data_IF_215759941805
#
_entry.id   IF_215759941805
#
_cell.length_a   1.000
_cell.length_b   1.000
_cell.length_c   1.000
_cell.angle_alpha   90.00
_cell.angle_beta   90.00
_cell.angle_gamma   90.00
#
_symmetry.space_group_name_H-M   'P 1'
#
loop_
_entity.id
_entity.type
_entity.pdbx_description
1 polymer ?
#
# COMPACT_ATOMS: atom_id res chain seq x y z
N UNK A 1 -11.78 -37.73 25.65
CA UNK A 1 -11.48 -37.81 24.07
C UNK A 1 -12.41 -37.17 23.01
N UNK A 2 -13.59 -36.74 24.14
CA UNK A 2 -14.44 -36.10 22.96
C UNK A 2 -13.73 -34.63 22.37
N UNK A 3 -13.58 -33.72 22.83
CA UNK A 3 -13.37 -32.33 22.85
C UNK A 3 -12.49 -31.98 21.72
N UNK A 4 -11.25 -33.06 21.32
CA UNK A 4 -10.47 -32.89 20.47
C UNK A 4 -10.73 -32.91 19.02
N UNK A 5 -11.49 -33.45 19.12
CA UNK A 5 -12.30 -34.22 17.70
C UNK A 5 -13.43 -33.16 16.97
N UNK A 6 -13.80 -32.14 17.98
CA UNK A 6 -14.94 -31.12 17.37
C UNK A 6 -14.26 -29.94 17.08
N UNK A 7 -13.35 -29.79 17.56
CA UNK A 7 -12.31 -28.42 17.09
C UNK A 7 -11.68 -28.37 15.43
N UNK A 8 -11.24 -29.64 15.27
CA UNK A 8 -10.62 -30.46 14.02
C UNK A 8 -11.74 -30.46 13.07
N UNK A 9 -13.08 -30.70 13.18
CA UNK A 9 -13.90 -30.74 12.65
C UNK A 9 -14.79 -29.34 12.33
N UNK A 10 -14.63 -28.21 12.64
CA UNK A 10 -15.45 -26.88 12.35
C UNK A 10 -13.64 -26.43 11.44
N UNK A 11 -12.66 -26.48 12.32
CA UNK A 11 -11.83 -26.35 10.76
C UNK A 11 -11.59 -27.05 9.37
N UNK A 12 -12.17 -27.98 9.10
CA UNK A 12 -12.21 -28.63 7.71
C UNK A 12 -13.75 -28.45 6.98
N UNK A 13 -14.60 -27.72 7.89
CA UNK A 13 -15.82 -27.30 7.19
C UNK A 13 -15.64 -25.76 6.51
N UNK A 14 -14.92 -24.99 7.09
CA UNK A 14 -14.27 -24.14 6.24
C UNK A 14 -13.70 -24.06 5.08
N UNK A 15 -12.68 -25.09 4.75
CA UNK A 15 -11.86 -25.38 3.75
C UNK A 15 -12.59 -26.04 2.08
N UNK A 16 -13.68 -26.15 2.87
CA UNK A 16 -14.50 -27.00 1.29
C UNK A 16 -15.66 -25.59 0.78
N UNK A 17 -16.00 -24.38 0.90
CA UNK A 17 -16.69 -23.38 -0.30
C UNK A 17 -15.37 -22.75 -0.83
N UNK A 18 -14.91 -23.30 -1.88
CA UNK A 18 -13.76 -23.15 -2.69
C UNK A 18 -14.87 -22.65 -3.88
N UNK A 19 -15.73 -22.81 -3.96
CA UNK A 19 -16.52 -22.31 -5.37
C UNK A 19 -17.61 -21.53 -5.32
N UNK A 20 -17.60 -20.72 -4.31
CA UNK A 20 -17.95 -18.73 -4.16
C UNK A 20 -16.73 -18.39 -5.14
N UNK A 21 -17.18 -17.41 -6.55
CA UNK A 21 -15.95 -16.88 -7.11
C UNK A 21 -15.21 -15.95 -6.35
N UNK A 22 -14.10 -15.69 -6.74
CA UNK A 22 -13.29 -15.23 -5.87
C UNK A 22 -13.58 -13.65 -5.56
N UNK A 23 -13.85 -13.23 -4.94
CA UNK A 23 -14.13 -11.89 -4.91
C UNK A 23 -13.09 -10.97 -4.71
N UNK A 24 -12.67 -10.24 -5.40
CA UNK A 24 -11.72 -9.19 -5.70
C UNK A 24 -11.36 -8.73 -4.11
N UNK A 25 -10.61 -8.55 -3.74
CA UNK A 25 -9.69 -7.39 -2.51
C UNK A 25 -10.30 -6.24 -3.15
N UNK A 26 -11.10 -5.59 -1.64
CA UNK A 26 -11.39 -3.85 -2.09
C UNK A 26 -9.94 -3.43 -1.34
N UNK A 27 -9.36 -2.25 -1.70
CA UNK A 27 -8.45 -1.38 -1.19
C UNK A 27 -8.98 0.06 -0.88
N UNK A 28 -8.61 0.95 -0.16
CA UNK A 28 -8.58 2.51 -0.11
C UNK A 28 -7.76 3.03 -0.77
N UNK A 29 -8.05 4.56 -0.85
CA UNK A 29 -9.58 5.25 -1.49
C UNK A 29 -10.39 4.45 -2.22
N UNK A 30 -11.27 4.40 -2.34
CA UNK A 30 -12.68 3.61 -2.95
C UNK A 30 -12.97 5.16 -4.14
N UNK A 31 -13.42 4.26 -5.54
CA UNK A 31 -13.60 5.53 -6.70
C UNK A 31 -15.03 4.99 -6.66
N UNK A 32 -15.90 6.07 -6.98
CA UNK A 32 -17.19 6.24 -7.67
C UNK A 32 -17.25 7.30 -9.34
N UNK A 33 -18.52 7.17 -9.53
CA UNK A 33 -18.93 7.89 -11.04
C UNK A 33 -18.22 7.52 -11.81
N UNK A 34 -17.46 8.34 -12.78
CA UNK A 34 -17.39 8.47 -13.95
C UNK A 34 -15.82 7.63 -14.26
N UNK A 35 -15.15 7.21 -13.06
CA UNK A 35 -13.90 6.43 -12.84
C UNK A 35 -14.46 5.21 -12.79
N UNK A 36 -13.75 4.27 -13.76
CA UNK A 36 -13.96 2.54 -13.98
C UNK A 36 -13.05 2.21 -13.83
N UNK A 37 -12.91 1.32 -12.64
CA UNK A 37 -11.73 0.04 -12.41
C UNK A 37 -12.48 -0.93 -12.63
N UNK A 38 -11.41 -1.71 -13.27
CA UNK A 38 -11.86 -3.22 -13.87
C UNK A 38 -10.17 -3.99 -13.25
N UNK A 39 -10.48 -4.84 -12.46
CA UNK A 39 -9.68 -5.70 -11.33
C UNK A 39 -9.08 -7.12 -12.38
N UNK A 40 -8.28 -7.09 -12.48
CA UNK A 40 -7.43 -8.36 -13.29
C UNK A 40 -6.69 -9.63 -12.43
N UNK A 41 -7.46 -9.45 -11.05
CA UNK A 41 -7.46 -10.75 -10.42
C UNK A 41 -7.90 -12.06 -10.67
N UNK A 42 -7.79 -13.12 -10.29
CA UNK A 42 -8.17 -14.16 -10.46
C UNK A 42 -7.41 -15.31 -11.34
N UNK A 43 -7.96 -16.23 -11.93
CA UNK A 43 -6.97 -17.73 -12.27
C UNK A 43 -7.02 -17.46 -13.24
N UNK A 44 -6.98 -16.16 -14.26
CA UNK A 44 -6.87 -16.51 -15.84
C UNK A 44 -5.22 -16.07 -16.07
N UNK A 45 -4.34 -16.23 -15.69
CA UNK A 45 -3.43 -15.66 -15.98
C UNK A 45 -2.44 -16.90 -16.27
N UNK A 46 -1.75 -16.90 -17.94
CA UNK A 46 -1.30 -17.85 -18.34
C UNK A 46 0.25 -17.13 -17.39
N UNK A 47 1.44 -18.09 -16.86
CA UNK A 47 2.28 -18.18 -16.32
C UNK A 47 3.19 -19.18 -16.47
N UNK A 48 4.64 -18.34 -16.69
CA UNK A 48 5.96 -18.84 -16.74
C UNK A 48 6.99 -18.50 -15.40
N UNK A 49 8.10 -19.47 -15.38
CA UNK A 49 9.09 -19.08 -13.93
C UNK A 49 10.55 -19.38 -15.16
N UNK A 50 11.49 -17.55 -15.23
CA UNK A 50 12.64 -18.55 -15.89
C UNK A 50 13.26 -18.40 -14.51
N UNK A 51 13.98 -19.89 -14.64
CA UNK A 51 15.21 -19.76 -13.42
C UNK A 51 16.79 -19.65 -14.32
N UNK A 52 17.20 -19.19 -14.70
CA UNK A 52 18.27 -18.85 -15.69
C UNK A 52 18.80 -17.53 -14.78
N UNK A 53 19.72 -17.83 -13.76
CA UNK A 53 20.48 -17.00 -13.17
C UNK A 53 21.15 -16.15 -13.79
N UNK A 54 21.34 -16.21 -15.40
CA UNK A 54 21.79 -15.12 -15.78
C UNK A 54 20.97 -13.95 -16.81
N UNK A 55 19.74 -14.55 -16.84
CA UNK A 55 18.63 -13.86 -17.12
C UNK A 55 18.85 -12.29 -16.96
N UNK A 56 18.74 -11.76 -17.81
CA UNK A 56 18.64 -10.00 -17.21
C UNK A 56 17.50 -9.49 -18.10
N UNK A 57 16.89 -9.43 -16.50
CA UNK A 57 15.23 -8.89 -16.62
C UNK A 57 15.26 -7.24 -16.85
N UNK A 58 16.23 -6.60 -16.88
CA UNK A 58 16.28 -5.11 -17.29
C UNK A 58 16.73 -4.98 -18.94
N UNK A 59 17.12 -6.02 -19.04
CA UNK A 59 17.32 -6.15 -20.83
C UNK A 59 16.54 -5.23 -22.20
N UNK A 60 16.75 -4.33 -22.30
CA UNK A 60 16.43 -3.15 -23.13
C UNK A 60 15.73 -3.90 -24.64
N UNK A 61 15.98 -4.92 -25.07
CA UNK A 61 15.46 -5.95 -26.28
C UNK A 61 15.08 -6.97 -25.68
N UNK A 62 14.32 -7.37 -24.79
CA UNK A 62 13.40 -8.12 -24.38
C UNK A 62 12.08 -7.91 -25.09
N UNK A 63 11.37 -8.93 -25.51
CA UNK A 63 9.98 -8.39 -25.96
C UNK A 63 8.92 -10.03 -25.50
N UNK A 64 7.95 -9.50 -24.98
CA UNK A 64 6.99 -10.42 -24.30
C UNK A 64 6.94 -11.63 -25.50
N UNK A 65 6.51 -10.90 -26.53
CA UNK A 65 6.13 -12.36 -27.31
C UNK A 65 6.50 -13.34 -28.04
N UNK A 66 8.35 -13.92 -27.61
CA UNK A 66 8.69 -14.37 -27.23
C UNK A 66 8.66 -15.80 -26.08
N UNK A 67 7.87 -15.19 -25.56
CA UNK A 67 8.33 -16.00 -23.94
C UNK A 67 6.91 -17.11 -24.12
N UNK A 68 7.41 -18.17 -23.95
CA UNK A 68 6.26 -19.34 -24.23
C UNK A 68 5.99 -19.49 -22.23
N UNK A 69 4.33 -19.52 -22.42
CA UNK A 69 4.00 -19.79 -21.00
C UNK A 69 3.57 -21.18 -21.10
N UNK A 70 3.76 -22.03 -19.91
CA UNK A 70 3.07 -23.36 -20.27
C UNK A 70 2.48 -23.58 -18.66
N UNK A 71 2.05 -22.60 -18.13
CA UNK A 71 1.46 -22.39 -16.96
C UNK A 71 0.20 -21.80 -16.43
N UNK A 72 -0.75 -21.95 -15.62
CA UNK A 72 -1.94 -21.02 -14.97
C UNK A 72 -1.66 -20.48 -13.65
N UNK A 73 -1.69 -19.12 -13.46
CA UNK A 73 -1.60 -18.74 -12.16
C UNK A 73 -2.95 -17.55 -11.71
N UNK A 74 -3.21 -17.58 -10.71
CA UNK A 74 -3.99 -16.68 -10.04
C UNK A 74 -3.45 -15.62 -9.54
N UNK A 75 -4.05 -14.67 -9.86
CA UNK A 75 -3.39 -13.11 -9.06
C UNK A 75 -4.61 -12.57 -8.09
N UNK A 76 -4.14 -12.72 -6.92
CA UNK A 76 -2.68 -12.33 -6.48
C UNK A 76 -2.18 -13.55 -5.85
N UNK A 77 -0.77 -14.40 -5.58
CA UNK A 77 -0.42 -15.10 -5.40
C UNK A 77 1.21 -14.86 -5.65
N UNK A 78 1.76 -15.90 -4.96
CA UNK A 78 3.49 -16.11 -4.80
C UNK A 78 3.71 -16.81 -5.71
N UNK A 79 4.74 -16.60 -6.73
CA UNK A 79 5.23 -16.93 -7.96
C UNK A 79 5.86 -18.26 -7.48
N UNK A 80 6.59 -18.57 -5.96
CA UNK A 80 7.06 -19.55 -5.33
C UNK A 80 5.94 -20.53 -5.35
N UNK A 81 5.21 -20.29 -4.82
CA UNK A 81 4.03 -21.60 -5.19
C UNK A 81 3.14 -22.13 -5.81
N UNK A 82 3.29 -21.45 -6.76
CA UNK A 82 2.78 -21.42 -8.48
C UNK A 82 3.95 -22.39 -9.53
N UNK A 83 5.09 -22.01 -9.08
CA UNK A 83 6.17 -23.13 -10.10
C UNK A 83 6.09 -24.04 -9.52
N UNK A 84 5.63 -24.32 -8.05
CA UNK A 84 5.31 -25.97 -7.33
C UNK A 84 6.77 -25.74 -6.19
N UNK A 85 6.37 -24.77 -5.47
CA UNK A 85 7.20 -24.73 -4.05
C UNK A 85 6.36 -24.69 -2.92
N UNK A 86 5.49 -25.79 -2.90
CA UNK A 86 4.78 -26.61 -1.56
C UNK A 86 4.93 -27.25 -1.09
N UNK A 87 5.72 -27.19 -0.34
CA UNK A 87 7.07 -27.86 0.64
C UNK A 87 7.71 -26.67 1.36
N UNK A 88 6.96 -25.88 1.76
CA UNK A 88 7.28 -24.78 2.36
C UNK A 88 8.44 -23.12 2.30
N UNK A 89 9.05 -22.79 2.91
CA UNK A 89 9.57 -21.83 3.49
C UNK A 89 10.40 -21.32 2.21
N UNK A 90 11.28 -21.98 0.85
CA UNK A 90 12.23 -21.91 0.48
C UNK A 90 11.56 -21.97 -0.92
N UNK A 91 11.07 -21.09 -1.09
CA UNK A 91 10.68 -21.15 -2.65
C UNK A 91 11.76 -20.83 -3.93
N UNK A 92 11.31 -21.37 -5.13
CA UNK A 92 12.54 -20.82 -6.10
C UNK A 92 12.62 -19.31 -6.22
N UNK A 93 13.81 -19.15 -6.68
CA UNK A 93 14.41 -17.37 -6.81
C UNK A 93 14.50 -17.38 -8.33
N UNK A 94 13.30 -16.49 -9.00
CA UNK A 94 13.65 -16.60 -10.42
C UNK A 94 13.09 -15.43 -11.22
N UNK A 95 12.20 -15.13 -12.32
CA UNK A 95 11.55 -14.07 -12.79
C UNK A 95 10.15 -14.88 -13.31
N UNK A 96 9.34 -14.57 -12.45
CA UNK A 96 7.97 -15.18 -13.07
C UNK A 96 7.44 -14.13 -13.89
N UNK A 97 6.80 -14.78 -14.76
CA UNK A 97 6.48 -14.13 -16.17
C UNK A 97 5.06 -14.03 -16.62
N UNK A 98 3.80 -13.41 -16.31
CA UNK A 98 2.58 -13.82 -16.31
C UNK A 98 2.12 -12.91 -17.43
N UNK A 99 0.88 -13.00 -18.40
CA UNK A 99 -0.08 -12.90 -19.67
C UNK A 99 -1.46 -13.03 -18.98
N UNK A 100 -1.92 -11.75 -19.45
CA UNK A 100 -3.84 -11.85 -19.54
C UNK A 100 -4.20 -11.02 -20.63
N UNK A 101 -5.44 -11.50 -21.13
CA UNK A 101 -6.13 -10.58 -22.17
C UNK A 101 -7.77 -9.95 -20.91
N UNK A 102 -7.21 -8.53 -21.41
CA UNK A 102 -8.71 -8.46 -20.44
C UNK A 102 -9.21 -7.40 -21.63
N UNK A 103 -10.51 -6.86 -21.42
CA UNK A 103 -11.37 -5.89 -21.56
C UNK A 103 -11.66 -4.59 -21.44
N UNK A 104 -11.22 -3.63 -21.48
CA UNK A 104 -11.69 -2.25 -20.64
C UNK A 104 -12.13 -1.37 -21.41
N UNK A 105 -12.70 -0.62 -20.85
CA UNK A 105 -13.36 0.54 -21.19
C UNK A 105 -12.47 1.53 -21.45
N UNK A 106 -12.91 2.13 -22.77
CA UNK A 106 -11.60 3.64 -23.47
C UNK A 106 -11.92 4.47 -22.37
N UNK A 107 -10.82 5.10 -22.03
CA UNK A 107 -10.78 6.29 -21.43
C UNK A 107 -9.61 7.25 -21.91
N UNK A 108 -9.58 8.63 -21.47
CA UNK A 108 -8.69 9.73 -21.68
C UNK A 108 -7.70 9.51 -20.94
N UNK A 109 -7.74 8.89 -19.90
CA UNK A 109 -6.44 8.56 -18.96
C UNK A 109 -6.72 7.16 -18.80
N UNK A 110 -5.93 6.32 -18.94
CA UNK A 110 -5.50 4.59 -18.34
C UNK A 110 -4.39 4.72 -17.10
N UNK A 111 -4.20 4.31 -16.02
CA UNK A 111 -3.25 3.90 -15.17
C UNK A 111 -3.55 2.49 -15.04
N UNK A 112 -2.74 1.64 -14.90
CA UNK A 112 -1.99 0.63 -13.89
C UNK A 112 -1.88 0.80 -12.66
N UNK A 113 -3.17 0.01 -11.40
CA UNK A 113 -2.56 0.07 -10.33
C UNK A 113 -2.16 -1.06 -9.78
N UNK A 114 -0.57 -1.46 -9.47
CA UNK A 114 -0.38 -2.28 -8.68
C UNK A 114 -0.46 -2.61 -6.99
N UNK A 115 -1.05 -3.08 -6.44
CA UNK A 115 -0.61 -3.23 -4.73
C UNK A 115 -0.07 -3.75 -4.15
N UNK A 116 1.19 -4.47 -5.46
CA UNK A 116 2.09 -4.97 -4.49
C UNK A 116 2.73 -5.98 -6.34
N UNK A 117 3.90 -5.84 -6.75
CA UNK A 117 5.01 -6.49 -7.58
C UNK A 117 6.25 -6.65 -7.07
N UNK A 118 6.87 -8.10 -6.62
CA UNK A 118 7.38 -8.19 -6.10
C UNK A 118 9.14 -9.07 -6.92
N UNK A 119 9.92 -8.50 -6.77
CA UNK A 119 10.71 -7.34 -6.57
C UNK A 119 10.80 -6.38 -7.80
N UNK A 120 11.43 -6.57 -8.51
CA UNK A 120 11.97 -5.78 -9.86
C UNK A 120 10.48 -6.26 -10.22
N UNK A 121 9.67 -5.45 -11.08
CA UNK A 121 8.35 -5.35 -11.88
C UNK A 121 8.84 -4.35 -13.27
N UNK A 122 8.22 -5.46 -14.43
CA UNK A 122 8.26 -4.31 -15.93
C UNK A 122 6.95 -4.77 -16.05
N UNK A 123 6.36 -3.92 -16.86
CA UNK A 123 4.93 -4.36 -17.41
C UNK A 123 5.08 -3.68 -19.14
N UNK A 124 4.05 -4.04 -20.03
CA UNK A 124 3.95 -4.33 -21.42
C UNK A 124 2.64 -4.29 -21.34
N UNK A 125 1.74 -3.47 -22.38
CA UNK A 125 0.44 -3.35 -22.92
C UNK A 125 0.33 -3.81 -24.09
N UNK A 126 -0.04 -4.85 -25.13
CA UNK A 126 -0.60 -4.70 -25.99
C UNK A 126 0.91 -4.97 -26.96
N UNK A 127 2.00 -5.66 -25.82
CA UNK A 127 3.56 -5.62 -26.75
C UNK A 127 4.35 -4.52 -26.30
N UNK A 128 4.12 -3.14 -26.24
CA UNK A 128 4.49 -2.27 -25.38
C UNK A 128 4.78 -1.69 -24.57
N UNK A 129 5.80 -1.55 -24.09
CA UNK A 129 6.51 -1.18 -22.61
C UNK A 129 6.10 0.05 -21.83
N UNK A 130 5.37 -0.20 -20.86
CA UNK A 130 4.64 0.58 -20.16
C UNK A 130 5.70 1.28 -18.77
N UNK A 131 6.50 0.30 -18.24
CA UNK A 131 7.43 1.38 -17.15
C UNK A 131 7.88 -0.19 -16.19
N UNK A 132 9.04 0.27 -15.60
CA UNK A 132 8.95 -0.52 -14.59
C UNK A 132 9.28 0.28 -13.26
N UNK A 133 9.16 -0.90 -12.02
CA UNK A 133 9.13 -0.21 -10.88
C UNK A 133 9.99 -1.08 -9.82
N UNK A 134 10.90 -0.60 -9.11
CA UNK A 134 12.15 -0.96 -8.48
C UNK A 134 12.12 -0.74 -6.56
N UNK A 135 11.01 -0.78 -6.20
CA UNK A 135 10.85 -0.08 -4.71
C UNK A 135 10.36 -1.28 -4.11
N UNK A 136 11.34 -2.41 -4.27
CA UNK A 136 11.42 -3.73 -2.90
C UNK A 136 10.09 -4.23 -3.15
N UNK A 137 9.35 -4.04 -3.73
CA UNK A 137 8.45 -5.43 -3.84
C UNK A 137 6.82 -5.39 -3.05
N UNK A 138 6.68 -4.76 -2.01
CA UNK A 138 5.67 -4.62 -1.33
C UNK A 138 4.99 -2.96 -0.77
N UNK A 139 5.06 -2.41 -1.27
CA UNK A 139 4.42 -1.14 -1.43
C UNK A 139 3.60 -0.95 -2.96
N UNK A 140 1.92 -0.50 -2.65
CA UNK A 140 2.12 0.14 -3.97
C UNK A 140 2.11 1.10 -4.94
N UNK A 141 1.83 0.74 -6.02
CA UNK A 141 2.47 1.61 -7.13
C UNK A 141 1.64 1.75 -8.67
N UNK A 142 1.77 2.64 -9.37
CA UNK A 142 0.73 2.52 -10.42
C UNK A 142 2.18 3.41 -11.69
N UNK A 143 1.17 2.59 -13.19
CA UNK A 143 2.03 3.46 -14.19
C UNK A 143 1.16 3.84 -15.33
N UNK A 144 1.04 5.14 -15.73
CA UNK A 144 0.43 5.29 -16.82
C UNK A 144 0.40 4.84 -18.08
N UNK A 145 -0.79 4.49 -18.70
CA UNK A 145 -0.32 3.69 -20.34
C UNK A 145 -1.11 4.68 -20.71
N UNK A 146 0.16 4.84 -21.96
CA UNK A 146 -0.37 5.69 -23.02
C UNK A 146 -1.63 5.13 -23.71
N UNK A 147 -2.80 6.50 -24.14
CA UNK A 147 -3.86 6.04 -24.46
C UNK A 147 -3.29 5.07 -26.12
N UNK A 148 -2.71 5.63 -26.79
CA UNK A 148 -2.48 4.97 -28.12
C UNK A 148 -2.08 3.47 -28.10
N UNK A 149 -1.46 2.69 -27.10
CA UNK A 149 -1.30 1.18 -26.77
C UNK A 149 -2.77 0.78 -26.64
N UNK A 150 -3.37 1.69 -26.08
CA UNK A 150 -5.07 0.16 -25.66
C UNK A 150 -5.64 0.21 -27.33
N UNK A 151 -6.23 -0.84 -26.86
CA UNK A 151 -7.05 -1.29 -28.06
C UNK A 151 -8.61 -0.84 -27.59
N UNK A 152 -9.53 -1.70 -28.24
CA UNK A 152 -11.02 -1.68 -28.05
C UNK A 152 -11.07 -2.76 -27.22
N UNK A 153 -10.66 -3.68 -27.45
CA UNK A 153 -10.84 -4.52 -26.87
C UNK A 153 -9.60 -5.79 -27.17
N UNK A 154 -9.48 -6.88 -25.82
CA UNK A 154 -9.00 -8.15 -26.26
C UNK A 154 -7.56 -7.22 -26.17
N UNK A 155 -7.03 -6.78 -25.03
CA UNK A 155 -5.76 -5.90 -24.85
C UNK A 155 -4.88 -7.03 -23.88
N UNK A 156 -3.84 -6.63 -24.14
CA UNK A 156 -2.90 -7.99 -23.29
C UNK A 156 -2.24 -7.13 -22.24
N UNK A 157 -2.11 -7.67 -21.31
CA UNK A 157 -0.57 -7.48 -20.03
C UNK A 157 0.01 -8.36 -20.16
N UNK A 158 1.49 -7.93 -19.93
CA UNK A 158 2.46 -8.55 -19.35
C UNK A 158 3.18 -8.43 -18.56
N UNK A 159 3.45 -9.01 -17.85
CA UNK A 159 4.12 -8.30 -16.50
C UNK A 159 5.58 -9.68 -16.58
N UNK A 160 6.49 -9.14 -15.79
CA UNK A 160 7.31 -9.38 -15.05
C UNK A 160 8.23 -9.23 -14.35
N UNK A 161 8.26 -10.12 -13.20
CA UNK A 161 8.53 -9.95 -11.96
C UNK A 161 9.65 -10.78 -11.35
N UNK A 162 10.88 -10.23 -10.88
CA UNK A 162 12.16 -10.95 -10.71
C UNK A 162 12.20 -10.73 -9.13
N UNK A 163 12.26 -11.85 -8.23
CA UNK A 163 12.83 -12.03 -6.77
C UNK A 163 13.91 -12.57 -6.83
N UNK A 164 14.79 -12.43 -7.88
CA UNK A 164 16.17 -12.34 -7.64
C UNK A 164 16.89 -11.56 -6.45
N UNK A 165 17.57 -11.72 -6.02
CA UNK A 165 18.29 -10.26 -5.30
C UNK A 165 19.92 -10.18 -6.16
N UNK A 166 19.96 -9.08 -6.68
CA UNK A 166 21.43 -8.27 -6.73
C UNK A 166 20.68 -6.66 -6.87
N UNK A 167 21.91 -5.93 -7.16
CA UNK A 167 22.41 -4.98 -6.98
C UNK A 167 21.50 -3.87 -7.79
N UNK A 168 21.29 -3.91 -8.77
CA UNK A 168 20.15 -3.25 -9.66
C UNK A 168 18.73 -3.15 -9.48
N UNK A 169 18.41 -4.15 -9.62
CA UNK A 169 16.98 -4.43 -9.44
C UNK A 169 16.39 -5.38 -7.99
N UNK A 170 17.13 -5.58 -6.73
CA UNK A 170 16.51 -5.97 -5.47
C UNK A 170 17.43 -5.71 -4.73
N UNK A 171 18.37 -4.91 -4.64
CA UNK A 171 19.73 -4.37 -3.79
C UNK A 171 19.28 -4.56 -2.30
N UNK A 172 18.80 -5.82 -1.99
CA UNK A 172 18.22 -5.95 -0.53
C UNK A 172 19.37 -6.72 0.30
N UNK A 173 19.52 -7.08 1.50
CA UNK A 173 20.25 -8.19 2.50
C UNK A 173 19.79 -9.92 1.69
N UNK A 174 20.61 -10.70 2.17
CA UNK A 174 20.00 -11.95 1.88
C UNK A 174 20.15 -13.02 2.87
N UNK A 175 20.09 -11.64 4.09
CA UNK A 175 19.45 -12.81 5.40
C UNK A 175 18.68 -12.41 6.21
N UNK A 176 17.85 -13.11 6.91
CA UNK A 176 17.17 -12.94 7.76
C UNK A 176 16.19 -14.06 8.06
N UNK A 177 15.06 -14.02 8.57
CA UNK A 177 14.51 -14.91 9.76
C UNK A 177 13.26 -15.11 8.91
N UNK A 178 12.97 -14.35 7.28
CA UNK A 178 11.84 -14.62 6.78
C UNK A 178 11.94 -15.07 5.35
N UNK A 179 11.04 -15.26 4.67
CA UNK A 179 11.40 -16.21 3.36
C UNK A 179 10.74 -14.27 2.85
N UNK A 180 11.34 -14.14 1.45
CA UNK A 180 10.71 -12.96 0.17
C UNK A 180 10.30 -13.62 -0.81
N UNK A 181 8.99 -13.76 -0.79
CA UNK A 181 8.17 -14.11 -1.71
C UNK A 181 7.98 -13.26 -2.57
N UNK A 182 8.28 -13.92 -4.28
CA UNK A 182 7.98 -12.95 -5.32
C UNK A 182 6.20 -12.94 -6.24
N UNK A 183 6.23 -12.08 -7.21
CA UNK A 183 5.62 -12.35 -7.67
C UNK A 183 4.54 -10.94 -7.49
N UNK A 184 2.79 -11.39 -8.06
CA UNK A 184 1.88 -10.72 -7.99
C UNK A 184 1.57 -11.10 -6.63
N UNK A 185 1.77 -10.39 -5.75
CA UNK A 185 1.44 -10.80 -4.55
C UNK A 185 -0.14 -10.23 -3.74
N UNK A 186 -0.16 -8.98 -4.48
CA UNK A 186 -1.41 -8.79 -4.46
C UNK A 186 -2.29 -8.13 -6.02
N UNK A 187 -3.31 -6.83 -5.61
CA UNK A 187 -4.10 -7.54 -6.65
C UNK A 187 -3.64 -5.74 -7.91
N UNK A 188 -4.09 -5.92 -9.15
CA UNK A 188 -4.03 -5.72 -9.95
C UNK A 188 -5.09 -4.76 -10.77
N UNK A 189 -4.87 -3.36 -10.73
CA UNK A 189 -6.00 -3.07 -11.46
C UNK A 189 -5.92 -2.20 -12.65
N UNK A 190 -6.69 -2.17 -13.39
CA UNK A 190 -6.58 -0.83 -14.49
C UNK A 190 -7.63 0.26 -14.05
N UNK A 191 -7.26 1.28 -14.15
CA UNK A 191 -8.01 2.45 -13.90
C UNK A 191 -8.30 3.29 -15.26
N UNK A 192 -9.42 3.46 -15.95
CA UNK A 192 -9.66 4.59 -16.54
C UNK A 192 -10.71 5.93 -16.38
N UNK A 193 -10.82 6.82 -16.61
CA UNK A 193 -11.11 7.88 -16.55
C UNK A 193 -11.30 8.42 -17.89
N UNK A 194 -12.27 8.46 -17.89
CA UNK A 194 -13.18 9.36 -19.33
C UNK A 194 -12.42 10.26 -19.64
N UNK A 195 -13.05 10.59 -20.90
CA UNK A 195 -12.79 11.47 -21.88
C UNK A 195 -14.10 12.57 -21.77
N UNK A 196 -14.19 13.20 -20.35
CA UNK A 196 -15.45 14.61 -20.80
C UNK A 196 -14.15 15.68 -21.06
N UNK A 197 -14.59 16.51 -21.62
CA UNK A 197 -13.97 18.13 -22.60
C UNK A 197 -12.21 17.79 -21.71
N UNK A 198 -11.71 18.40 -23.12
CA UNK A 198 -10.24 18.71 -22.86
C UNK A 198 -10.11 19.52 -21.35
N UNK A 199 -9.14 19.04 -20.67
CA UNK A 199 -8.58 19.47 -19.12
C UNK A 199 -9.52 18.77 -18.03
N UNK A 200 -10.41 17.97 -18.05
CA UNK A 200 -10.80 17.36 -16.95
C UNK A 200 -10.09 16.52 -16.13
N UNK A 201 -10.58 17.09 -15.00
CA UNK A 201 -9.76 17.09 -13.69
C UNK A 201 -10.38 15.75 -12.89
N UNK A 202 -9.42 15.14 -12.17
CA UNK A 202 -9.83 14.23 -11.24
C UNK A 202 -9.29 14.00 -9.66
N UNK A 203 -9.97 13.42 -8.93
CA UNK A 203 -9.45 13.46 -7.74
C UNK A 203 -8.59 11.93 -7.72
N UNK A 204 -7.19 11.80 -7.38
CA UNK A 204 -6.53 10.56 -6.92
C UNK A 204 -6.58 10.02 -6.34
N UNK A 205 -5.73 10.93 -5.04
CA UNK A 205 -5.25 10.22 -3.75
C UNK A 205 -5.64 11.70 -2.78
N UNK A 206 -6.14 11.48 -1.56
CA UNK A 206 -6.40 11.93 -0.60
C UNK A 206 -5.48 11.64 0.72
N UNK A 207 -4.32 12.87 1.11
CA UNK A 207 -3.73 12.58 2.88
C UNK A 207 -4.55 13.06 3.44
N UNK A 208 -5.03 12.31 4.77
CA UNK A 208 -5.96 13.46 5.63
C UNK A 208 -4.92 13.52 6.67
N UNK A 209 -5.23 14.21 7.50
CA UNK A 209 -4.22 14.15 8.83
C UNK A 209 -5.14 15.53 9.89
N UNK A 210 -4.93 15.22 11.14
CA UNK A 210 -5.83 15.99 11.99
C UNK A 210 -4.92 17.13 12.13
N UNK A 211 -5.68 18.66 11.96
CA UNK A 211 -5.21 19.92 12.01
C UNK A 211 -4.41 20.19 12.97
N UNK A 212 -3.64 20.70 13.01
CA UNK A 212 -2.60 21.44 14.35
C UNK A 212 -2.40 20.69 15.83
N UNK A 213 -1.94 19.36 15.18
CA UNK A 213 -1.96 18.85 16.19
C UNK A 213 0.19 18.12 16.76
N UNK A 214 0.19 19.58 17.90
CA UNK A 214 1.89 19.64 18.22
C UNK A 214 2.22 18.24 19.65
N UNK A 215 3.10 17.11 19.62
CA UNK A 215 3.18 16.30 20.64
C UNK A 215 3.63 16.59 21.43
N UNK A 216 4.43 18.12 21.54
CA UNK A 216 4.84 18.57 22.71
C UNK A 216 3.95 19.43 23.63
N UNK A 217 2.66 19.77 23.35
CA UNK A 217 1.59 20.59 23.50
C UNK A 217 0.67 19.88 24.22
N UNK A 218 -0.11 20.17 25.29
CA UNK A 218 -1.28 19.59 26.18
C UNK A 218 -2.09 19.15 25.07
N UNK A 219 -2.60 17.61 25.18
CA UNK A 219 -3.76 17.30 24.37
C UNK A 219 -5.05 18.25 24.36
N UNK A 220 -5.10 18.67 22.62
CA UNK A 220 -6.39 19.26 22.85
C UNK A 220 -7.18 18.25 21.62
N UNK A 221 -8.69 17.54 21.67
CA UNK A 221 -8.69 16.74 20.57
C UNK A 221 -9.27 17.63 19.38
N UNK A 222 -8.46 17.11 18.29
CA UNK A 222 -9.19 17.15 16.90
C UNK A 222 -10.27 17.48 16.63
N UNK A 223 -10.55 18.80 16.08
CA UNK A 223 -11.71 18.90 15.30
C UNK A 223 -11.78 19.39 14.33
N UNK A 224 -10.55 19.20 13.52
CA UNK A 224 -10.70 19.89 11.74
C UNK A 224 -9.86 19.04 11.09
N UNK A 225 -9.38 18.65 10.30
CA UNK A 225 -8.38 18.14 9.55
C UNK A 225 -7.65 18.95 8.35
N UNK A 226 -6.61 18.51 7.83
CA UNK A 226 -6.09 19.16 7.06
C UNK A 226 -6.05 18.12 5.55
N UNK A 227 -6.01 18.52 4.34
CA UNK A 227 -6.57 17.18 2.89
C UNK A 227 -5.17 17.93 2.19
N UNK A 228 -4.46 17.45 1.83
CA UNK A 228 -3.86 17.28 0.42
C UNK A 228 -4.41 16.12 -0.47
N UNK A 229 -5.15 16.82 -1.66
CA UNK A 229 -5.35 16.09 -2.79
C UNK A 229 -4.85 16.13 -4.27
N UNK A 230 -4.48 15.18 -4.30
CA UNK A 230 -3.19 14.75 -5.34
C UNK A 230 -4.59 14.85 -6.88
N UNK A 231 -4.26 15.22 -7.80
CA UNK A 231 -4.83 15.84 -8.83
C UNK A 231 -4.54 14.89 -10.26
N UNK A 232 -5.52 14.12 -11.28
CA UNK A 232 -5.45 13.85 -12.57
C UNK A 232 -5.79 14.47 -13.56
N UNK A 233 -5.21 15.32 -14.48
CA UNK A 233 -5.42 16.13 -15.76
C UNK A 233 -5.72 15.00 -16.70
N UNK A 234 -6.35 14.66 -17.97
CA UNK A 234 -6.79 14.12 -19.13
C UNK A 234 -5.95 14.54 -19.95
N UNK A 235 -5.43 16.06 -19.55
CA UNK A 235 -4.74 16.87 -20.59
C UNK A 235 -3.27 16.45 -20.00
N UNK A 236 -2.09 16.65 -20.73
CA UNK A 236 -0.21 16.23 -20.28
C UNK A 236 0.29 16.98 -19.54
N UNK A 237 -0.48 17.69 -18.90
CA UNK A 237 0.23 18.43 -17.58
C UNK A 237 -0.92 18.82 -17.12
N UNK A 238 -0.34 18.67 -15.81
CA UNK A 238 -0.82 18.85 -14.30
C UNK A 238 -2.33 20.40 -14.29
N UNK A 239 -2.79 20.20 -13.61
CA UNK A 239 -4.05 21.70 -13.89
C UNK A 239 -3.54 22.22 -12.93
N UNK A 240 -3.44 23.70 -13.90
CA UNK A 240 -3.48 25.12 -13.05
C UNK A 240 -4.83 25.92 -13.15
N UNK A 241 -5.95 25.92 -13.30
CA UNK A 241 -7.04 26.41 -13.26
C UNK A 241 -8.00 26.10 -11.80
N UNK A 242 -8.36 27.08 -11.06
CA UNK A 242 -9.24 26.73 -10.21
C UNK A 242 -9.91 25.95 -10.81
N UNK A 243 -9.70 24.42 -9.57
CA UNK A 243 -11.41 23.27 -9.29
C UNK A 243 -12.30 23.83 -8.34
N UNK A 244 -13.23 23.24 -9.02
CA UNK A 244 -14.80 23.60 -8.03
C UNK A 244 -14.66 21.68 -7.76
N UNK A 245 -15.07 21.51 -6.53
CA UNK A 245 -15.15 20.46 -5.78
C UNK A 245 -16.10 20.01 -4.71
N UNK A 246 -16.78 19.10 -3.94
CA UNK A 246 -17.53 18.96 -3.37
C UNK A 246 -16.49 17.62 -1.78
N UNK A 247 -16.78 18.14 -0.96
CA UNK A 247 -16.22 17.51 0.37
C UNK A 247 -17.53 16.97 1.07
N UNK A 248 -17.60 15.78 1.33
CA UNK A 248 -18.80 15.04 2.18
C UNK A 248 -18.07 14.00 3.49
N UNK A 249 -18.42 14.23 4.37
CA UNK A 249 -17.85 13.42 5.84
C UNK A 249 -19.15 12.74 6.33
N UNK A 250 -19.19 11.14 6.28
CA UNK A 250 -19.63 10.55 6.63
C UNK A 250 -21.04 10.39 6.00
N UNK A 251 -21.74 10.60 4.98
CA UNK A 251 -22.77 11.40 4.94
C UNK A 251 -23.77 12.09 5.92
N UNK A 252 -22.42 12.98 6.76
CA UNK A 252 -23.13 13.76 7.67
C UNK A 252 -23.52 15.38 7.28
N UNK A 253 -24.65 15.10 6.70
CA UNK A 253 -25.42 16.70 6.27
C UNK A 253 -25.32 16.88 4.54
N UNK A 254 -25.37 18.29 4.38
CA UNK A 254 -24.88 18.45 2.67
C UNK A 254 -23.33 18.39 2.61
N UNK A 255 -22.96 17.91 1.42
CA UNK A 255 -21.80 18.05 1.05
C UNK A 255 -21.22 19.94 0.82
N UNK A 256 -19.92 20.01 1.49
CA UNK A 256 -19.51 21.37 1.46
C UNK A 256 -19.28 21.82 -0.30
N UNK A 257 -19.52 22.69 -0.53
CA UNK A 257 -18.51 23.12 -1.76
C UNK A 257 -17.80 23.89 -1.95
N UNK A 258 -16.52 23.49 -2.48
CA UNK A 258 -14.89 24.37 -2.45
C UNK A 258 -14.79 24.78 -3.94
N UNK A 259 -13.58 25.57 -3.63
CA UNK A 259 -12.76 26.08 -5.21
C UNK A 259 -11.12 25.97 -4.72
N UNK A 260 -10.71 25.52 -5.22
CA UNK A 260 -9.28 25.96 -5.15
C UNK A 260 -8.40 25.87 -6.33
N UNK A 261 -7.09 26.36 -6.24
CA UNK A 261 -6.41 26.40 -7.37
C UNK A 261 -4.92 25.51 -7.30
N UNK A 262 -4.40 24.37 -7.85
CA UNK A 262 -3.77 23.33 -7.76
C UNK A 262 -2.51 24.26 -7.57
N UNK A 263 -1.52 23.53 -6.69
CA UNK A 263 -0.16 24.16 -6.73
C UNK A 263 0.57 23.40 -8.43
N UNK A 264 1.89 23.63 -8.34
CA UNK A 264 2.87 23.46 -9.90
C UNK A 264 2.94 21.72 -9.96
N UNK A 265 2.53 21.01 -8.91
CA UNK A 265 2.55 19.99 -8.88
C UNK A 265 0.86 19.01 -9.01
N UNK A 266 0.19 20.09 -9.01
CA UNK A 266 -1.13 19.30 -9.05
C UNK A 266 -1.88 18.86 -8.25
N UNK A 267 -1.46 19.44 -6.91
CA UNK A 267 -1.95 19.48 -5.87
C UNK A 267 -2.67 20.51 -4.81
N UNK A 268 -3.76 20.30 -4.43
CA UNK A 268 -4.24 20.80 -3.58
C UNK A 268 -4.55 20.87 -1.98
N UNK A 269 -3.96 21.63 -1.32
CA UNK A 269 -4.27 21.99 0.21
C UNK A 269 -4.89 22.54 0.50
N UNK A 270 -5.60 22.01 1.68
CA UNK A 270 -6.67 22.32 2.34
C UNK A 270 -6.90 22.13 3.77
N UNK A 271 -6.44 23.43 4.71
CA UNK A 271 -6.07 23.57 6.45
C UNK A 271 -7.44 23.54 7.01
N UNK A 272 -7.69 23.41 7.91
CA UNK A 272 -8.16 22.98 8.86
C UNK A 272 -10.18 23.09 8.68
N UNK A 273 -10.48 22.42 7.90
CA UNK A 273 -11.61 21.48 7.41
C UNK A 273 -12.37 21.20 8.60
N UNK A 274 -13.17 21.60 8.77
CA UNK A 274 -13.81 21.35 10.19
C UNK A 274 -14.60 19.09 9.75
N UNK A 275 -14.68 18.93 10.67
CA UNK A 275 -15.22 17.57 10.91
C UNK A 275 -16.45 17.56 10.99
N UNK A 276 -17.53 17.19 10.83
CA UNK A 276 -18.94 17.43 11.55
C UNK A 276 -18.96 15.54 12.17
N UNK A 277 -19.41 16.36 13.75
CA UNK A 277 -19.64 15.09 14.81
C UNK A 277 -17.96 14.66 14.95
N UNK A 278 -17.09 15.04 15.21
CA UNK A 278 -15.48 14.82 15.21
C UNK A 278 -15.25 13.77 16.45
N UNK A 279 -15.18 12.22 15.89
CA UNK A 279 -14.92 10.90 17.24
C UNK A 279 -13.17 10.58 17.00
N UNK A 280 -12.56 10.41 17.91
CA UNK A 280 -11.73 10.12 18.70
C UNK A 280 -11.22 8.42 18.06
N UNK A 281 -10.37 8.45 17.32
CA UNK A 281 -9.84 7.12 17.38
C UNK A 281 -9.00 6.70 18.49
N UNK A 282 -9.44 5.25 18.98
CA UNK A 282 -8.19 4.78 19.78
C UNK A 282 -8.20 3.42 20.00
N UNK A 283 -7.62 2.81 20.98
CA UNK A 283 -7.45 1.49 20.77
C UNK A 283 -8.71 0.61 21.40
N UNK A 284 -9.31 1.78 22.22
CA UNK A 284 -10.86 0.95 22.66
C UNK A 284 -11.48 1.47 21.98
N UNK A 285 -11.86 2.08 21.30
CA UNK A 285 -12.78 2.86 20.64
C UNK A 285 -12.55 3.87 19.37
N UNK A 286 -11.88 2.59 18.62
CA UNK A 286 -11.41 2.45 17.08
C UNK A 286 -12.75 3.76 15.89
N UNK A 287 -13.07 4.78 15.89
CA UNK A 287 -13.70 5.36 15.15
C UNK A 287 -13.05 5.40 13.68
N UNK A 288 -13.82 5.24 12.89
CA UNK A 288 -13.47 5.73 11.75
C UNK A 288 -14.04 6.86 11.11
N UNK A 289 -13.69 7.73 10.43
CA UNK A 289 -13.95 8.56 9.43
C UNK A 289 -14.16 8.33 7.87
N UNK A 290 -15.22 8.81 7.26
CA UNK A 290 -14.57 9.08 5.95
C UNK A 290 -15.10 10.15 5.49
N UNK A 291 -14.27 10.86 4.17
CA UNK A 291 -13.78 12.21 3.32
C UNK A 291 -14.95 11.42 2.11
N UNK A 292 -15.46 12.02 1.28
CA UNK A 292 -15.30 11.90 -0.42
C UNK A 292 -15.30 13.14 -1.01
N UNK A 293 -14.29 13.48 -1.82
CA UNK A 293 -14.26 14.37 -2.58
C UNK A 293 -14.62 13.95 -3.94
N UNK A 294 -15.89 14.65 -4.41
CA UNK A 294 -16.11 15.02 -5.57
C UNK A 294 -15.82 16.17 -6.66
N UNK A 295 -15.12 15.88 -8.40
CA UNK A 295 -14.78 16.40 -8.91
C UNK A 295 -15.64 16.26 -10.49
N UNK A 296 -16.30 17.06 -11.33
CA UNK A 296 -16.88 16.61 -12.24
C UNK A 296 -17.32 15.14 -12.01
N UNK A 297 -18.10 14.79 -11.80
CA UNK A 297 -18.87 13.48 -11.80
C UNK A 297 -18.13 12.53 -11.24
N UNK A 298 -16.36 12.44 -11.29
CA UNK A 298 -15.65 11.50 -10.44
C UNK A 298 -15.43 11.60 -8.71
N UNK A 299 -15.70 10.90 -8.12
CA UNK A 299 -15.34 10.71 -6.67
C UNK A 299 -14.69 9.85 -6.30
N UNK A 300 -13.50 10.17 -5.16
CA UNK A 300 -13.17 9.63 -4.28
C UNK A 300 -13.18 9.56 -3.04
N UNK A 301 -13.07 8.49 -2.21
CA UNK A 301 -13.87 8.49 -1.17
C UNK A 301 -12.31 7.83 -0.25
N UNK A 302 -11.94 8.55 0.81
CA UNK A 302 -11.23 8.21 2.08
C UNK A 302 -11.16 8.32 3.03
N UNK A 303 -10.69 6.79 3.83
CA UNK A 303 -10.71 6.60 5.33
C UNK A 303 -10.18 7.38 6.20
N UNK A 304 -10.18 7.76 7.33
CA UNK A 304 -9.24 8.41 8.50
C UNK A 304 -9.71 8.68 9.68
N UNK A 305 -8.43 8.40 11.04
CA UNK A 305 -9.21 8.49 12.27
C UNK A 305 -8.41 9.71 13.12
N UNK A 306 -9.39 10.36 13.93
CA UNK A 306 -9.18 11.81 14.44
C UNK A 306 -8.03 11.23 16.05
N UNK A 307 -7.29 11.43 15.82
CA UNK A 307 -6.29 11.02 16.86
C UNK A 307 -4.89 11.71 16.88
N UNK A 308 -4.58 11.78 18.22
CA UNK A 308 -3.60 12.74 18.70
C UNK A 308 -2.52 11.72 19.89
N UNK A 309 -1.09 11.10 19.29
CA UNK A 309 -0.15 10.53 19.40
C UNK A 309 0.80 11.77 20.52
N UNK A 310 1.13 11.20 22.13
CA UNK A 310 1.91 12.44 22.78
C UNK A 310 2.60 11.72 23.76
N UNK A 311 3.69 11.92 24.58
CA UNK A 311 3.90 11.87 25.76
C UNK A 311 3.68 12.70 26.81
N UNK A 312 3.53 11.86 28.04
CA UNK A 312 3.29 12.86 29.42
C UNK A 312 4.07 12.00 30.53
N UNK A 313 4.70 12.94 31.33
CA UNK A 313 5.52 12.73 32.28
C UNK A 313 4.19 12.58 33.35
N UNK A 314 4.50 10.73 33.96
CA UNK A 314 4.16 10.36 34.96
C UNK A 314 4.30 10.93 36.24
N UNK A 315 3.69 10.45 37.73
CA UNK A 315 4.05 10.54 38.82
C UNK A 315 5.00 10.40 39.45
N UNK A 316 5.39 9.27 38.90
CA UNK A 316 6.99 8.23 38.99
C UNK A 316 7.61 9.30 38.41
N UNK A 317 7.62 10.66 37.57
CA UNK A 317 8.91 11.02 36.40
C UNK A 317 9.29 10.26 35.42
N UNK A 318 8.45 9.22 35.13
CA UNK A 318 8.55 8.58 33.55
C UNK A 318 7.95 9.04 32.72
N UNK A 319 8.70 9.39 31.26
CA UNK A 319 7.83 9.51 29.95
C UNK A 319 6.89 8.42 29.79
N UNK A 320 5.63 8.79 29.54
CA UNK A 320 4.47 7.66 29.31
C UNK A 320 4.10 8.07 27.50
N UNK A 321 4.14 7.15 26.72
CA UNK A 321 3.33 6.98 25.69
C UNK A 321 1.92 7.55 25.65
N UNK A 322 1.31 8.46 25.22
CA UNK A 322 -0.34 8.63 25.23
C UNK A 322 -0.34 8.78 23.77
N UNK A 323 -2.31 8.24 23.80
CA UNK A 323 -3.11 8.66 22.67
C UNK A 323 -4.10 9.13 23.17
N UNK A 324 -4.62 10.53 22.78
CA UNK A 324 -5.48 11.41 23.18
C UNK A 324 -5.72 12.10 24.35
N UNK A 325 -3.96 12.31 24.41
CA UNK A 325 -3.77 12.33 26.22
C UNK A 325 -3.55 11.13 27.50
N UNK A 326 -4.48 10.36 26.87
CA UNK A 326 -4.32 9.46 28.03
C UNK A 326 -3.31 7.97 27.72
N UNK A 327 -2.59 7.65 29.07
CA UNK A 327 -1.63 6.91 28.81
C UNK A 327 -2.10 5.57 28.08
N UNK A 328 -0.73 4.96 27.06
CA UNK A 328 -1.43 3.76 26.75
C UNK A 328 -0.38 3.40 27.09
N UNK A 329 -0.64 1.83 27.20
CA UNK A 329 0.81 0.19 27.35
C UNK A 329 0.16 -0.33 26.30
N UNK A 330 1.30 -0.44 25.25
CA UNK A 330 1.14 -0.99 24.12
C UNK A 330 1.83 -2.64 24.45
N UNK A 331 0.90 -3.80 24.24
CA UNK A 331 0.94 -4.96 24.34
C UNK A 331 0.49 -5.74 22.97
N UNK A 332 1.67 -6.53 22.62
CA UNK A 332 1.35 -7.32 21.18
C UNK A 332 2.56 -7.82 21.05
N UNK A 333 3.17 -8.63 19.87
CA UNK A 333 4.47 -9.48 18.99
C UNK A 333 4.22 -9.08 17.62
N UNK A 334 5.39 -9.43 17.29
CA UNK A 334 5.66 -9.29 15.89
C UNK A 334 4.35 -10.23 15.32
N UNK A 335 4.37 -9.70 13.76
CA UNK A 335 3.56 -9.92 12.95
C UNK A 335 4.05 -9.85 11.57
N UNK A 336 3.98 -11.23 10.69
CA UNK A 336 4.27 -11.23 9.56
C UNK A 336 3.01 -11.89 8.87
N UNK A 337 3.03 -11.20 7.56
CA UNK A 337 1.78 -11.25 6.58
C UNK A 337 2.37 -12.54 6.02
N UNK A 338 2.30 -13.73 6.46
CA UNK A 338 2.63 -15.24 5.40
C UNK A 338 1.73 -16.19 6.54
N UNK A 339 1.20 -16.84 6.00
CA UNK A 339 0.37 -17.85 6.04
C UNK A 339 0.45 -18.83 5.37
N UNK A 340 0.56 -20.61 5.75
CA UNK A 340 1.15 -21.65 5.35
C UNK A 340 -0.25 -21.80 4.21
N UNK A 341 0.02 -21.96 2.70
CA UNK A 341 -0.68 -22.45 1.53
C UNK A 341 -0.59 -21.33 0.92
N UNK A 342 -0.63 -19.95 1.49
CA UNK A 342 -1.32 -18.36 0.89
C UNK A 342 0.19 -17.93 0.63
N UNK A 343 1.29 -17.80 1.49
CA UNK A 343 2.42 -17.47 1.76
C UNK A 343 2.05 -16.15 1.70
N UNK A 344 2.71 -15.36 1.36
CA UNK A 344 2.71 -13.57 1.25
C UNK A 344 1.16 -12.73 1.07
N UNK A 345 0.29 -14.03 -0.02
CA UNK A 345 -0.87 -13.33 -0.81
C UNK A 345 -1.81 -13.54 -0.11
N UNK A 346 -2.12 -13.79 1.50
CA UNK A 346 -3.13 -13.81 2.28
C UNK A 346 -4.54 -13.39 2.44
N UNK A 347 -5.68 -14.47 1.93
CA UNK A 347 -7.16 -13.74 1.90
C UNK A 347 -7.73 -13.16 3.16
N UNK A 348 -8.58 -12.63 3.02
CA UNK A 348 -9.53 -11.92 3.86
C UNK A 348 -9.65 -12.71 4.99
N UNK A 349 -10.47 -13.47 5.01
CA UNK A 349 -10.39 -14.51 5.96
C UNK A 349 -9.13 -15.16 6.84
N UNK A 350 -7.97 -15.17 6.31
CA UNK A 350 -7.55 -15.59 7.10
C UNK A 350 -6.50 -14.10 7.95
N UNK A 351 -6.57 -12.66 7.37
CA UNK A 351 -6.25 -11.83 8.02
C UNK A 351 -7.11 -11.82 9.53
N UNK A 352 -8.84 -11.49 9.11
CA UNK A 352 -9.60 -11.25 10.05
C UNK A 352 -9.20 -12.74 11.10
N UNK A 353 -8.93 -13.67 10.95
CA UNK A 353 -8.34 -14.80 12.03
C UNK A 353 -7.50 -14.34 12.80
N UNK A 354 -5.90 -13.75 12.20
CA UNK A 354 -5.44 -13.09 12.78
C UNK A 354 -5.55 -11.69 13.47
N UNK A 355 -6.64 -10.94 13.43
CA UNK A 355 -6.98 -10.10 14.16
C UNK A 355 -8.09 -10.41 15.39
N UNK A 356 -8.69 -11.44 15.02
CA UNK A 356 -9.49 -12.07 16.39
C UNK A 356 -8.20 -12.77 17.14
N UNK A 357 -7.17 -13.50 17.11
CA UNK A 357 -6.37 -14.23 17.46
C UNK A 357 -5.57 -13.23 18.75
N UNK A 358 -5.35 -11.95 18.35
CA UNK A 358 -4.33 -10.96 18.21
C UNK A 358 -5.32 -9.93 19.51
N UNK A 359 -6.65 -10.11 19.42
CA UNK A 359 -7.76 -9.33 20.40
C UNK A 359 -8.10 -10.49 21.35
N UNK A 360 -7.86 -11.68 21.24
CA UNK A 360 -8.07 -12.78 22.08
C UNK A 360 -6.47 -12.76 23.16
N UNK A 361 -5.80 -12.69 22.78
CA UNK A 361 -4.56 -12.58 23.27
C UNK A 361 -4.64 -11.21 24.11
N UNK A 362 -5.22 -10.34 23.91
CA UNK A 362 -4.96 -9.12 24.77
C UNK A 362 -4.49 -8.16 23.68
N UNK A 363 -3.99 -8.30 22.78
CA UNK A 363 -2.85 -7.32 22.13
C UNK A 363 -4.04 -5.93 21.13
N UNK A 364 -2.90 -4.53 21.68
CA UNK A 364 -3.76 -3.79 21.40
C UNK A 364 -2.43 -3.16 20.26
N UNK A 365 -1.49 -3.84 20.32
CA UNK A 365 -0.11 -3.34 18.99
C UNK A 365 0.38 -4.53 18.31
N UNK A 366 1.00 -4.18 17.07
CA UNK A 366 1.67 -5.09 16.43
C UNK A 366 2.65 -4.79 16.03
N UNK A 367 3.83 -5.13 15.76
CA UNK A 367 5.26 -4.72 15.24
C UNK A 367 5.02 -5.66 13.69
N UNK A 368 4.59 -4.68 12.68
CA UNK A 368 4.66 -5.36 11.13
C UNK A 368 6.11 -5.21 10.82
N UNK A 369 6.75 -6.76 10.98
CA UNK A 369 7.56 -7.50 10.46
C UNK A 369 8.20 -7.98 9.42
N UNK A 370 8.85 -7.34 8.50
CA UNK A 370 10.03 -7.04 8.30
C UNK A 370 10.08 -6.20 6.61
N UNK A 371 8.74 -5.61 6.55
CA UNK A 371 8.64 -5.12 5.29
C UNK A 371 7.23 -4.70 4.97
N UNK A 372 6.72 -3.57 4.27
CA UNK A 372 5.47 -2.86 4.52
C UNK A 372 4.14 -4.12 3.97
N UNK A 373 3.27 -3.88 5.45
CA UNK A 373 1.86 -4.86 5.11
C UNK A 373 1.50 -4.64 3.96
N UNK A 374 -0.28 -5.50 3.88
CA UNK A 374 -0.79 -5.23 3.23
C UNK A 374 -2.05 -4.33 3.32
N UNK A 375 -2.28 -3.67 2.63
CA UNK A 375 -3.29 -2.07 3.03
C UNK A 375 -4.59 -2.99 3.87
N UNK A 376 -5.13 -4.04 3.10
CA UNK A 376 -6.16 -4.42 3.98
C UNK A 376 -5.95 -4.81 5.23
N UNK A 377 -4.53 -5.50 5.37
CA UNK A 377 -4.25 -5.62 6.87
C UNK A 377 -4.37 -4.40 8.00
N UNK A 378 -4.03 -3.26 7.37
CA UNK A 378 -3.81 -1.77 8.19
C UNK A 378 -5.43 -1.33 8.32
N UNK A 379 -6.24 -1.85 7.00
CA UNK A 379 -7.78 -1.80 7.53
C UNK A 379 -7.99 -2.46 8.70
N UNK A 380 -7.49 -3.35 8.88
CA UNK A 380 -8.30 -4.42 10.25
C UNK A 380 -7.87 -3.77 10.87
N UNK A 381 -6.73 -3.44 11.26
CA UNK A 381 -5.81 -2.82 12.43
C UNK A 381 -6.80 -1.91 12.76
N UNK A 382 -6.86 -0.60 11.76
CA UNK A 382 -7.47 0.42 12.24
C UNK A 382 -9.16 0.13 12.68
N UNK A 383 -9.94 -0.64 12.68
CA UNK A 383 -11.30 -1.16 12.86
C UNK A 383 -11.32 -1.34 14.15
N UNK A 384 -9.72 -2.69 14.70
CA UNK A 384 -9.58 -3.68 15.49
C UNK A 384 -9.43 -2.43 17.02
N UNK A 385 -8.64 -0.70 16.38
CA UNK A 385 -7.68 -0.62 17.79
C UNK A 385 -6.57 -1.03 18.08
N UNK A 386 -6.34 -1.74 16.86
CA UNK A 386 -4.58 -2.80 17.40
C UNK A 386 -3.58 -1.42 16.30
N UNK A 387 -3.06 -0.69 17.75
CA UNK A 387 -1.49 0.08 17.12
C UNK A 387 -0.40 -0.91 16.33
N UNK A 388 -0.08 0.17 14.67
CA UNK A 388 1.08 -0.61 14.31
C UNK A 388 2.15 -0.29 14.22
N UNK A 389 3.63 -0.91 14.33
CA UNK A 389 4.95 -0.42 14.08
C UNK A 389 4.67 -0.59 12.60
N UNK A 390 5.02 0.25 11.83
CA UNK A 390 5.46 -0.17 10.10
C UNK A 390 6.48 -0.18 9.77
N UNK A 391 7.79 -1.10 8.68
CA UNK A 391 8.86 -1.41 8.44
C UNK A 391 9.05 -1.77 7.38
N UNK A 392 9.83 -0.60 6.13
CA UNK A 392 10.64 -1.12 5.08
C UNK A 392 11.40 -1.97 4.96
N UNK A 393 11.03 -2.77 4.10
CA UNK A 393 11.93 -4.18 3.82
C UNK A 393 13.49 -3.66 4.12
N UNK A 394 13.75 -5.11 5.11
CA UNK A 394 14.99 -4.97 5.32
C UNK A 394 15.64 -4.55 7.42
N UNK A 395 15.14 -5.64 8.24
CA UNK A 395 15.69 -5.64 9.74
C UNK A 395 16.96 -6.62 9.43
N UNK A 396 17.49 -6.45 10.03
CA UNK A 396 19.12 -6.84 10.07
C UNK A 396 20.08 -7.14 9.15
N UNK A 397 20.28 -6.05 8.61
CA UNK A 397 20.96 -5.40 7.43
C UNK A 397 22.79 -5.62 8.56
N UNK A 398 23.29 -6.86 8.60
CA UNK A 398 24.55 -6.77 8.61
C UNK A 398 25.40 -6.60 7.62
N UNK A 399 26.44 -5.42 8.30
CA UNK A 399 27.11 -4.03 7.23
C UNK A 399 27.71 -5.28 6.24
N UNK A 400 28.44 -6.17 6.37
CA UNK A 400 29.08 -7.07 5.85
C UNK A 400 28.43 -8.05 4.83
N UNK A 401 27.03 -7.89 4.96
CA UNK A 401 25.99 -8.87 4.01
C UNK A 401 25.30 -7.94 2.62
N UNK A 402 25.43 -6.67 3.37
CA UNK A 402 25.32 -5.42 2.37
C UNK A 402 25.76 -4.86 1.02
N UNK A 403 25.64 -5.01 0.48
CA UNK A 403 25.72 -4.20 -1.26
C UNK A 403 27.02 -3.21 -0.70
N UNK A 404 28.08 -2.72 -1.09
CA UNK A 404 28.12 -1.57 -0.59
C UNK A 404 27.32 -0.06 -1.20
N UNK A 405 27.10 0.02 0.19
CA UNK A 405 26.42 1.25 0.33
C UNK A 405 26.56 2.62 -0.58
N UNK A 406 27.65 2.66 -0.67
CA UNK A 406 28.54 3.87 -1.25
C UNK A 406 28.71 3.55 -2.92
N UNK A 407 28.01 2.70 -3.62
CA UNK A 407 27.92 2.09 -4.86
C UNK A 407 26.42 2.59 -5.48
N UNK A 408 25.40 2.98 -4.80
CA UNK A 408 24.27 3.31 -5.45
C UNK A 408 23.14 2.28 -5.66
N UNK A 409 22.03 2.64 -5.27
CA UNK A 409 20.87 1.81 -5.36
C UNK A 409 20.52 1.32 -4.01
N UNK A 410 20.85 0.46 -3.20
CA UNK A 410 20.53 0.44 -1.63
C UNK A 410 19.97 1.73 -0.98
N UNK A 411 20.49 2.55 -0.84
CA UNK A 411 19.61 3.81 0.25
C UNK A 411 18.49 4.93 -1.33
N UNK A 412 18.29 4.48 -2.26
CA UNK A 412 17.59 5.47 -2.92
C UNK A 412 16.54 4.56 -3.21
N UNK A 413 16.63 3.12 -3.22
CA UNK A 413 15.57 2.06 -3.09
C UNK A 413 14.80 1.92 -1.97
N UNK A 414 15.43 2.17 -1.04
CA UNK A 414 15.04 2.02 0.44
C UNK A 414 14.10 3.80 0.91
N UNK A 415 15.03 4.91 0.39
CA UNK A 415 13.84 6.00 0.42
C UNK A 415 12.97 6.23 -0.61
N UNK A 416 12.72 5.48 -1.79
CA UNK A 416 11.75 4.90 -2.41
C UNK A 416 10.62 4.45 -1.80
N UNK A 417 11.01 3.20 -1.19
CA UNK A 417 10.59 2.33 -0.74
C UNK A 417 9.37 3.10 0.31
N UNK A 418 10.22 3.60 1.22
CA UNK A 418 9.61 4.55 2.36
C UNK A 418 8.87 5.49 1.94
N UNK A 419 8.67 6.53 0.90
CA UNK A 419 8.44 7.47 0.81
C UNK A 419 6.50 6.84 0.29
N UNK A 420 6.40 5.32 -0.75
CA UNK A 420 5.67 4.57 -1.09
C UNK A 420 4.74 3.88 -0.35
N UNK A 421 5.69 3.63 1.15
CA UNK A 421 4.85 3.13 2.15
C UNK A 421 3.70 4.09 2.90
N UNK A 422 4.84 5.24 3.19
CA UNK A 422 4.23 6.62 3.52
C UNK A 422 2.83 7.09 2.94
N UNK A 423 2.91 7.08 1.35
CA UNK A 423 1.87 7.14 0.78
C UNK A 423 0.88 6.63 0.84
N UNK A 424 1.29 5.47 0.78
CA UNK A 424 0.18 4.13 0.63
C UNK A 424 -0.48 3.93 2.08
N UNK A 425 0.46 4.63 3.17
CA UNK A 425 -0.23 3.90 4.94
C UNK A 425 -0.94 5.34 5.87
N UNK A 426 -0.48 6.66 4.86
CA UNK A 426 -0.80 7.88 5.28
C UNK A 426 -2.35 7.99 6.43
N UNK A 427 -3.25 7.52 5.44
CA UNK A 427 -4.40 7.53 6.13
C UNK A 427 -5.27 6.96 7.30
N UNK A 428 -4.22 5.69 7.78
CA UNK A 428 -4.19 4.30 8.64
C UNK A 428 -3.97 5.26 10.13
N UNK A 429 -4.84 4.66 11.00
CA UNK A 429 -5.26 5.48 12.19
C UNK A 429 -4.35 4.28 12.77
N UNK A 430 -4.21 3.29 12.89
CA UNK A 430 -3.66 2.29 13.45
C UNK A 430 -1.67 2.35 13.47
N UNK A 431 -1.02 3.00 12.54
CA UNK A 431 0.24 3.67 12.38
C UNK A 431 0.25 4.34 13.45
N UNK A 432 1.11 4.06 14.48
CA UNK A 432 1.32 4.76 15.24
C UNK A 432 3.24 5.67 14.65
N UNK A 433 4.03 5.24 14.12
CA UNK A 433 5.05 5.46 13.88
C UNK A 433 5.27 4.68 12.63
N UNK A 434 6.05 4.94 11.22
CA UNK A 434 6.83 4.35 10.53
C UNK A 434 8.16 4.40 10.22
N UNK A 435 8.88 3.29 10.83
CA UNK A 435 10.38 3.49 10.95
C UNK A 435 10.90 2.37 9.72
N UNK A 436 12.21 3.24 9.39
CA UNK A 436 13.24 2.33 8.88
C UNK A 436 14.24 2.18 10.27
N UNK A 437 14.51 1.06 9.57
CA UNK A 437 16.04 0.69 10.80
C UNK A 437 17.19 1.69 10.83
N UNK A 438 17.02 1.92 9.16
CA UNK A 438 17.86 2.63 8.93
C UNK A 438 18.34 4.36 9.34
N UNK A 439 17.25 5.21 9.83
CA UNK A 439 17.29 6.26 10.51
C UNK A 439 18.04 6.52 11.35
N UNK A 440 18.50 5.38 12.45
CA UNK A 440 19.37 5.00 13.50
C UNK A 440 20.87 5.29 12.97
N UNK A 441 20.91 4.41 11.86
CA UNK A 441 22.18 4.60 11.68
C UNK A 441 22.69 6.01 10.37
N UNK A 442 22.05 6.53 9.82
CA UNK A 442 21.81 7.40 8.88
C UNK A 442 22.00 8.74 9.74
N UNK A 443 20.92 9.33 10.82
CA UNK A 443 20.95 10.55 12.17
C UNK A 443 22.67 10.31 12.26
N UNK A 444 23.30 9.53 12.56
CA UNK A 444 25.15 9.22 12.86
C UNK A 444 26.01 10.13 11.19
N UNK A 445 25.02 10.14 10.22
CA UNK A 445 26.09 10.01 9.08
C UNK A 445 25.60 11.55 8.17
N UNK A 446 24.39 12.13 8.58
CA UNK A 446 24.39 13.36 7.78
C UNK A 446 22.99 13.86 8.77
N UNK A 447 24.09 15.75 8.58
CA UNK A 447 22.67 16.19 9.59
C UNK A 447 21.71 16.58 8.42
N UNK A 448 21.60 16.24 7.41
CA UNK A 448 20.44 16.18 6.70
C UNK A 448 18.98 15.95 6.68
N UNK A 449 19.03 14.77 7.42
CA UNK A 449 17.23 14.57 7.94
C UNK A 449 16.27 15.28 8.33
N UNK A 450 16.39 16.57 7.94
CA UNK A 450 15.27 17.17 7.79
C UNK A 450 13.90 16.89 6.78
N UNK A 451 14.07 16.00 6.82
CA UNK A 451 12.69 16.21 5.39
C UNK A 451 11.67 15.53 6.09
N UNK A 452 12.04 14.25 7.37
CA UNK A 452 10.61 13.63 7.66
C UNK A 452 9.84 14.61 8.94
N UNK A 453 10.47 15.57 9.05
CA UNK A 453 10.31 16.32 10.10
C UNK A 453 9.51 17.68 9.76
N UNK A 454 10.70 18.45 8.60
CA UNK A 454 10.23 20.04 7.96
C UNK A 454 9.50 20.11 6.93
N UNK A 455 9.06 18.82 5.85
CA UNK A 455 8.34 19.09 4.97
C UNK A 455 6.59 18.42 5.79
N UNK A 456 6.17 18.23 6.53
CA UNK A 456 5.35 18.15 7.57
C UNK A 456 5.31 19.51 8.60
N UNK A 457 5.99 20.19 9.45
CA UNK A 457 6.00 20.99 9.98
C UNK A 457 6.96 22.16 9.97
N UNK A 458 6.53 23.23 9.31
CA UNK A 458 7.93 24.25 8.67
C UNK A 458 8.02 25.65 9.78
N UNK A 459 7.77 24.71 10.86
CA UNK A 459 7.97 25.92 12.17
C UNK A 459 9.10 24.93 13.34
N UNK A 460 9.86 24.34 12.79
CA UNK A 460 11.30 23.67 14.08
C UNK A 460 12.44 24.73 13.00
N UNK A 461 12.79 25.99 13.64
CA UNK A 461 13.71 26.36 13.86
C UNK A 461 14.27 27.19 14.95
N UNK A 462 15.24 26.18 15.19
CA UNK A 462 16.32 26.45 16.05
C UNK A 462 16.26 25.07 17.37
#
# INVERSE_FOLDING_TARGET
MGHQHLIMLFMLSSLFSLAAGIQSPTYWPHFSGDRIVTTLDGPSWDYTMNMDPHFDSMDPSFTPASVALDRKATVPSCSDLVHGGASGYLGPRGVAMYRRTFDHAAGAKIRLQFQSCSFYCKVWINGHLVGDHKAGGYVPFWLDVPAATMKAKDNEIFVLADNRFNATTAPMHTGGDFWHYGGLIRSVEVHSMPTTASGAVYPWRAWVMPSATNIHQPFRAPTAIDITLALMSSASSSPTTTVKFTLDFDGAGSPQKMSATPNANGTIILKNVPVPNPMLWSTTSPTMHTVTVTIDGASLSERFGLRHWGVKTDTDGASRLTINGEIVKLVGWNHHTQWPVTAASPTDAQMDADILLLKQGGANYVRGAHYPQDPRWLDRLDEAGIVMWSETLGPDVKLKNTQDFSKGGFMEYQMQQMQEMLDGAFNHASIMTCVEFFLLCVLHYSNDCDWCIREHHPDIES
#
